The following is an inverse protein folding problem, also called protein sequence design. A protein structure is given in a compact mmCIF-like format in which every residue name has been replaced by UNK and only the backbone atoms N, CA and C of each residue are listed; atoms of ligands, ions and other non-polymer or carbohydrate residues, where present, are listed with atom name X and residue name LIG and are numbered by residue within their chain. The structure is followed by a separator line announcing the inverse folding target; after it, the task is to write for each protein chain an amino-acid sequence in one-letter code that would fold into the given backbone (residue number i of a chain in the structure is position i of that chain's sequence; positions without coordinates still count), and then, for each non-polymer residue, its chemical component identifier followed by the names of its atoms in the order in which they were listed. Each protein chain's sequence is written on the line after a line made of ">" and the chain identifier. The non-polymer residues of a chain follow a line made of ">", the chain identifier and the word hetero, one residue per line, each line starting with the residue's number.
data_IF_782143222769
#
_entry.id   IF_782143222769
#
_cell.length_a   1.000
_cell.length_b   1.000
_cell.length_c   1.000
_cell.angle_alpha   90.00
_cell.angle_beta   90.00
_cell.angle_gamma   90.00
#
_symmetry.space_group_name_H-M   'P 1'
#
loop_
_entity.id
_entity.type
_entity.pdbx_description
1 polymer ?
#
# COMPACT_ATOMS: atom_id res chain seq x y z
N UNK A 1 -8.12 -35.18 -41.60
CA UNK A 1 -7.68 -34.88 -43.26
C UNK A 1 -6.83 -34.27 -43.01
N UNK A 2 -5.85 -35.08 -43.55
CA UNK A 2 -4.53 -34.88 -44.27
C UNK A 2 -3.93 -33.23 -44.45
N UNK A 3 -2.62 -33.34 -43.99
CA UNK A 3 -1.68 -32.44 -44.53
C UNK A 3 -1.09 -32.27 -46.08
N UNK A 4 -0.62 -31.55 -46.61
CA UNK A 4 0.62 -31.35 -47.14
C UNK A 4 1.64 -30.34 -46.99
N UNK A 5 3.42 -30.48 -46.24
CA UNK A 5 3.97 -31.10 -47.40
C UNK A 5 4.98 -30.22 -47.94
N UNK A 6 6.20 -29.64 -47.56
CA UNK A 6 7.46 -28.76 -47.81
C UNK A 6 7.40 -28.37 -48.92
N UNK A 7 8.20 -27.43 -49.57
CA UNK A 7 8.49 -27.09 -50.98
C UNK A 7 10.60 -26.52 -50.08
N UNK A 8 11.49 -27.74 -50.71
CA UNK A 8 12.53 -27.41 -50.11
C UNK A 8 13.17 -26.49 -51.94
N UNK A 9 14.06 -25.91 -52.17
CA UNK A 9 14.98 -25.55 -53.21
C UNK A 9 15.71 -24.01 -53.38
N UNK A 10 16.39 -23.55 -53.23
CA UNK A 10 18.09 -24.13 -53.98
C UNK A 10 19.48 -23.07 -53.85
N UNK A 11 20.42 -23.87 -53.35
CA UNK A 11 21.73 -23.42 -53.12
C UNK A 11 21.73 -22.57 -54.63
N UNK A 12 22.71 -21.21 -54.77
CA UNK A 12 23.55 -21.47 -56.38
C UNK A 12 24.47 -20.65 -55.67
N UNK A 13 25.66 -21.43 -56.44
CA UNK A 13 27.26 -21.21 -55.72
C UNK A 13 27.37 -19.74 -57.02
N UNK A 14 28.27 -19.20 -56.74
CA UNK A 14 29.31 -18.25 -57.19
C UNK A 14 30.87 -18.04 -57.17
N UNK A 15 31.22 -18.48 -58.22
CA UNK A 15 32.43 -18.47 -58.57
C UNK A 15 33.21 -17.45 -58.07
N UNK A 16 34.35 -17.50 -57.41
CA UNK A 16 35.62 -16.45 -57.22
C UNK A 16 35.97 -16.21 -58.35
N UNK A 17 36.59 -15.02 -58.71
CA UNK A 17 37.61 -14.17 -59.63
C UNK A 17 38.08 -13.94 -59.09
N UNK A 18 39.74 -14.17 -59.21
CA UNK A 18 40.89 -13.55 -58.22
C UNK A 18 41.45 -12.38 -59.83
N UNK A 19 41.48 -11.27 -59.20
CA UNK A 19 42.33 -9.99 -60.00
C UNK A 19 42.95 -9.22 -59.05
N UNK A 20 44.49 -9.54 -58.66
CA UNK A 20 44.99 -8.02 -58.08
C UNK A 20 45.83 -7.19 -58.98
N UNK A 21 45.43 -5.96 -58.67
CA UNK A 21 45.65 -4.68 -58.78
C UNK A 21 46.74 -4.56 -58.16
N UNK A 22 47.69 -3.63 -58.67
CA UNK A 22 49.67 -3.44 -57.98
C UNK A 22 49.02 -2.58 -56.82
N UNK A 23 50.68 -2.42 -56.17
CA UNK A 23 50.86 -1.67 -55.19
C UNK A 23 50.95 -0.23 -55.99
N UNK A 24 50.18 0.58 -54.98
CA UNK A 24 50.08 2.30 -54.75
C UNK A 24 50.83 3.01 -53.79
N UNK A 25 51.58 3.77 -53.91
CA UNK A 25 52.49 3.98 -52.48
C UNK A 25 51.31 4.61 -51.70
N UNK A 26 51.69 4.48 -50.19
CA UNK A 26 50.66 4.90 -48.89
C UNK A 26 51.43 5.37 -48.18
N UNK A 27 52.07 6.65 -48.74
CA UNK A 27 52.66 7.30 -47.67
C UNK A 27 52.71 8.99 -47.35
N UNK A 28 51.46 9.29 -47.71
CA UNK A 28 51.30 10.87 -47.19
C UNK A 28 49.91 10.76 -46.79
N UNK A 29 48.89 10.38 -46.47
CA UNK A 29 47.77 10.95 -45.94
C UNK A 29 46.87 10.05 -44.74
N UNK A 30 48.49 10.18 -43.59
CA UNK A 30 48.02 9.30 -42.34
C UNK A 30 47.95 10.80 -41.30
N UNK A 31 48.32 11.79 -41.69
CA UNK A 31 48.47 12.99 -40.35
C UNK A 31 47.20 13.71 -40.87
N UNK A 32 46.67 13.90 -41.32
CA UNK A 32 44.82 14.92 -41.53
C UNK A 32 43.95 14.04 -40.85
N UNK A 33 43.93 12.51 -40.84
CA UNK A 33 43.05 12.08 -40.28
C UNK A 33 42.57 11.91 -39.03
N UNK A 34 44.00 12.11 -38.18
CA UNK A 34 43.92 11.34 -37.02
C UNK A 34 44.03 12.78 -36.34
N UNK A 35 43.62 14.44 -36.79
CA UNK A 35 43.15 15.16 -36.37
C UNK A 35 41.59 15.31 -36.29
N UNK A 36 41.12 15.12 -37.69
CA UNK A 36 39.54 14.54 -37.46
C UNK A 36 39.25 13.93 -36.96
N UNK A 37 39.84 12.73 -36.61
CA UNK A 37 39.20 11.94 -35.33
C UNK A 37 39.17 12.53 -34.29
N UNK A 38 40.46 13.62 -33.69
CA UNK A 38 39.94 13.72 -32.04
C UNK A 38 39.26 15.28 -32.44
N UNK A 39 38.81 15.84 -33.34
CA UNK A 39 37.86 16.59 -33.00
C UNK A 39 36.36 16.20 -32.94
N UNK A 40 35.87 15.00 -33.33
CA UNK A 40 35.11 14.23 -33.53
C UNK A 40 34.41 13.79 -32.19
N UNK A 41 36.44 13.39 -31.29
CA UNK A 41 35.47 12.68 -29.86
C UNK A 41 35.76 13.78 -28.95
N UNK A 42 36.52 14.96 -29.24
CA UNK A 42 35.71 16.24 -28.30
C UNK A 42 34.42 16.82 -28.70
N UNK A 43 33.47 16.65 -30.19
CA UNK A 43 32.95 17.39 -30.03
C UNK A 43 31.40 16.10 -29.43
N UNK A 44 31.48 14.42 -29.64
CA UNK A 44 31.21 13.51 -28.54
C UNK A 44 31.17 14.13 -26.99
N UNK A 45 32.72 14.69 -26.75
CA UNK A 45 32.70 14.61 -25.16
C UNK A 45 32.15 16.17 -24.71
N UNK A 46 31.48 16.78 -25.63
CA UNK A 46 31.14 18.16 -25.52
C UNK A 46 29.87 18.23 -25.60
N UNK A 47 28.81 17.21 -25.63
CA UNK A 47 27.73 17.21 -25.79
C UNK A 47 27.17 16.86 -24.28
N UNK A 48 26.73 17.60 -23.52
CA UNK A 48 26.82 17.38 -22.31
C UNK A 48 25.86 16.33 -21.90
N UNK A 49 26.46 15.34 -21.01
CA UNK A 49 25.78 14.42 -19.73
C UNK A 49 24.33 15.12 -19.30
N UNK A 50 23.38 15.75 -20.37
CA UNK A 50 22.04 16.26 -19.42
C UNK A 50 21.26 15.16 -19.08
N UNK A 51 21.57 15.33 -17.50
CA UNK A 51 21.17 14.46 -16.33
C UNK A 51 19.73 14.35 -16.44
N UNK A 52 19.32 13.68 -17.16
CA UNK A 52 17.82 12.82 -17.23
C UNK A 52 17.46 13.22 -15.68
N UNK A 53 17.01 14.07 -15.24
CA UNK A 53 16.21 14.21 -14.31
C UNK A 53 14.69 13.21 -14.90
N UNK A 54 15.19 12.31 -14.15
CA UNK A 54 14.13 10.93 -14.00
C UNK A 54 12.33 12.37 -13.62
N UNK A 55 12.08 12.58 -14.20
CA UNK A 55 10.78 13.43 -13.90
C UNK A 55 10.19 12.40 -12.35
N UNK A 56 10.65 12.16 -11.45
CA UNK A 56 9.79 11.82 -10.31
C UNK A 56 9.13 12.93 -9.71
N UNK A 57 7.48 12.41 -9.27
CA UNK A 57 6.59 13.01 -8.37
C UNK A 57 7.33 14.15 -7.28
N UNK A 58 8.34 15.24 -7.56
CA UNK A 58 8.18 15.98 -6.46
C UNK A 58 7.43 17.49 -6.26
N UNK A 59 8.25 18.66 -6.39
CA UNK A 59 8.23 19.85 -6.08
C UNK A 59 6.97 20.51 -7.53
N UNK A 60 7.20 20.01 -8.61
CA UNK A 60 6.50 20.46 -9.92
C UNK A 60 5.08 19.69 -9.78
N UNK A 61 5.24 18.15 -9.82
CA UNK A 61 3.69 17.28 -9.90
C UNK A 61 3.01 17.74 -8.45
N UNK A 62 3.20 18.02 -7.30
CA UNK A 62 2.09 18.44 -6.14
C UNK A 62 1.79 19.87 -5.76
N UNK A 63 0.65 20.01 -6.14
CA UNK A 63 0.48 21.48 -5.53
C UNK A 63 0.99 21.72 -4.15
N UNK A 64 0.85 23.04 -3.92
CA UNK A 64 0.97 23.44 -2.46
C UNK A 64 -0.27 23.78 -2.15
N UNK A 65 -1.22 23.74 -1.97
CA UNK A 65 -2.33 24.41 -1.79
C UNK A 65 -2.48 24.17 0.27
N UNK A 66 -3.42 25.03 0.73
CA UNK A 66 -3.70 24.88 2.46
C UNK A 66 -4.24 23.66 2.06
N UNK A 67 -4.55 22.81 3.20
CA UNK A 67 -4.87 21.75 3.89
C UNK A 67 -5.28 22.24 5.32
N UNK A 68 -6.21 21.51 6.27
CA UNK A 68 -6.20 21.61 7.31
C UNK A 68 -5.77 20.20 8.66
N UNK A 69 -5.63 19.87 9.38
CA UNK A 69 -5.54 18.75 10.05
C UNK A 69 -6.38 18.79 11.09
N UNK A 70 -6.92 17.54 11.62
CA UNK A 70 -7.85 17.29 12.28
C UNK A 70 -7.58 18.07 13.80
N UNK A 71 -5.83 18.53 13.94
CA UNK A 71 -5.99 19.50 15.42
C UNK A 71 -6.21 20.86 14.97
N UNK A 72 -7.21 21.01 13.88
CA UNK A 72 -7.07 22.53 13.41
C UNK A 72 -5.89 23.25 12.74
N UNK A 73 -4.97 23.00 12.91
CA UNK A 73 -3.60 23.20 12.37
C UNK A 73 -3.67 23.44 10.97
N UNK A 74 -3.34 24.95 9.89
CA UNK A 74 -2.86 25.01 8.92
C UNK A 74 -1.87 24.64 7.95
N UNK A 75 -1.90 24.19 7.16
CA UNK A 75 -0.44 22.83 6.31
C UNK A 75 -0.30 23.22 4.93
N UNK A 76 0.62 23.17 4.31
CA UNK A 76 1.03 23.26 3.27
C UNK A 76 1.56 21.85 2.40
N UNK A 77 0.36 21.26 1.56
CA UNK A 77 0.29 20.30 1.43
C UNK A 77 1.48 18.95 0.96
N UNK A 78 2.77 20.30 -0.47
CA UNK A 78 3.74 19.78 -0.54
C UNK A 78 5.10 20.46 0.56
N UNK A 79 4.79 21.94 1.29
CA UNK A 79 6.11 22.01 2.05
C UNK A 79 5.76 21.35 3.07
N UNK A 80 4.76 21.32 3.54
CA UNK A 80 4.95 20.67 5.51
C UNK A 80 4.54 19.50 5.89
N UNK A 81 3.81 18.37 4.40
CA UNK A 81 3.60 17.17 4.54
C UNK A 81 4.28 16.49 3.70
N UNK A 82 5.04 16.95 2.66
CA UNK A 82 5.55 16.05 1.83
C UNK A 82 6.90 16.21 1.71
N UNK A 83 7.30 17.39 1.67
CA UNK A 83 9.00 17.70 1.36
C UNK A 83 9.84 17.23 2.56
N UNK A 84 10.90 16.30 2.16
CA UNK A 84 11.87 15.93 2.33
C UNK A 84 11.08 14.61 3.92
N UNK A 85 10.22 14.08 3.37
CA UNK A 85 9.55 12.58 3.75
C UNK A 85 9.17 11.76 3.05
N UNK A 86 9.15 10.55 3.83
CA UNK A 86 8.72 9.28 3.48
C UNK A 86 7.00 9.14 4.10
N UNK A 87 6.45 9.18 3.24
CA UNK A 87 4.62 9.14 3.05
C UNK A 87 3.91 8.10 2.86
N UNK A 88 2.67 8.14 3.91
CA UNK A 88 1.88 6.88 3.48
C UNK A 88 0.56 7.50 3.28
N UNK A 89 -0.11 7.68 2.20
CA UNK A 89 -1.44 8.91 2.10
C UNK A 89 -2.75 7.47 1.65
N UNK A 90 -3.64 7.29 2.36
CA UNK A 90 -5.03 7.15 2.31
C UNK A 90 -5.81 7.90 1.95
N UNK A 91 -7.23 7.64 1.61
CA UNK A 91 -7.96 8.77 1.22
C UNK A 91 -9.25 7.67 2.06
N UNK A 92 -10.03 8.99 2.71
CA UNK A 92 -11.45 8.19 3.41
C UNK A 92 -12.25 9.47 3.34
N UNK A 93 -13.20 9.07 3.90
CA UNK A 93 -14.51 9.98 4.22
C UNK A 93 -15.45 9.20 5.57
N UNK A 94 -15.84 10.24 6.46
CA UNK A 94 -16.31 9.59 8.12
C UNK A 94 -17.58 9.30 7.93
N UNK A 95 -18.24 9.31 7.12
CA UNK A 95 -19.92 8.86 6.72
C UNK A 95 -19.61 7.54 6.14
N UNK A 96 -18.54 7.26 5.98
CA UNK A 96 -18.14 5.87 4.70
C UNK A 96 -18.69 4.47 5.61
N UNK A 97 -20.01 3.64 5.43
CA UNK A 97 -20.42 2.39 6.20
C UNK A 97 -19.45 1.16 5.56
N UNK A 98 -18.69 1.49 4.46
CA UNK A 98 -18.02 0.04 3.98
C UNK A 98 -16.59 0.40 4.11
N UNK A 99 -15.75 0.82 3.04
CA UNK A 99 -14.19 0.63 3.22
C UNK A 99 -13.36 1.35 4.17
N UNK A 100 -13.54 2.59 4.29
CA UNK A 100 -13.04 3.76 5.52
C UNK A 100 -12.70 3.05 6.65
N UNK A 101 -13.65 2.28 7.59
CA UNK A 101 -13.50 1.87 8.75
C UNK A 101 -12.50 0.88 8.36
N UNK A 102 -12.28 0.03 7.77
CA UNK A 102 -11.42 -0.93 7.45
C UNK A 102 -10.50 -0.72 7.04
N UNK A 103 -9.85 0.35 6.22
CA UNK A 103 -8.29 0.82 5.63
C UNK A 103 -8.28 1.99 7.12
N UNK A 104 -8.87 2.43 7.75
CA UNK A 104 -8.17 3.38 9.39
C UNK A 104 -8.13 1.90 10.44
N UNK A 105 -8.95 1.18 10.03
CA UNK A 105 -8.11 0.23 11.47
C UNK A 105 -6.87 -0.61 10.89
N UNK A 106 -6.90 -1.08 9.62
CA UNK A 106 -5.98 -1.70 8.47
C UNK A 106 -4.53 -0.54 9.13
N UNK A 107 -4.62 0.92 8.89
CA UNK A 107 -3.46 2.08 9.60
C UNK A 107 -2.95 1.45 10.68
N UNK A 108 -3.53 1.37 11.50
CA UNK A 108 -3.57 1.55 12.76
C UNK A 108 -2.59 -0.07 12.93
N UNK A 109 -3.00 -0.81 12.42
CA UNK A 109 -2.30 -2.24 12.45
C UNK A 109 -1.07 -1.94 12.28
N UNK A 110 -0.66 -1.60 10.83
CA UNK A 110 0.61 -1.51 9.95
C UNK A 110 1.13 0.06 11.15
N UNK A 111 0.81 0.86 11.75
CA UNK A 111 1.52 2.07 12.49
C UNK A 111 2.19 0.92 13.94
N UNK A 112 1.26 0.07 13.80
CA UNK A 112 2.01 -1.02 14.73
C UNK A 112 3.45 -1.75 14.75
N UNK A 113 2.95 -2.40 13.28
CA UNK A 113 4.49 -3.14 13.04
C UNK A 113 5.09 -2.16 12.40
N UNK A 114 5.04 -1.20 11.95
CA UNK A 114 6.10 -0.03 11.70
C UNK A 114 6.71 0.16 12.73
N UNK A 115 6.32 0.32 14.35
CA UNK A 115 6.68 0.63 15.69
C UNK A 115 7.04 2.38 15.27
N UNK A 116 8.23 2.33 16.10
CA UNK A 116 9.24 3.73 16.24
C UNK A 116 9.07 4.71 14.65
N UNK A 117 9.45 4.18 13.55
CA UNK A 117 9.53 4.57 11.98
C UNK A 117 8.44 5.54 11.99
N UNK A 118 7.04 5.27 12.60
CA UNK A 118 6.01 6.33 12.23
C UNK A 118 6.17 7.27 12.77
N UNK A 119 6.43 9.05 12.51
CA UNK A 119 6.54 9.84 13.38
C UNK A 119 7.95 10.59 13.28
N UNK A 120 8.94 9.69 12.97
CA UNK A 120 10.22 9.69 13.18
C UNK A 120 11.15 9.46 11.33
N UNK A 121 10.42 8.35 10.51
CA UNK A 121 11.13 8.25 9.82
C UNK A 121 9.85 8.07 8.28
N UNK A 122 8.54 7.67 8.47
CA UNK A 122 7.67 7.75 8.08
C UNK A 122 6.36 8.38 8.57
N UNK A 123 5.59 9.52 7.54
CA UNK A 123 4.22 9.91 8.06
C UNK A 123 3.52 9.24 7.02
N UNK A 124 1.97 9.54 8.16
CA UNK A 124 0.72 9.08 7.52
C UNK A 124 0.08 10.11 7.13
N UNK A 125 -1.24 9.87 6.46
CA UNK A 125 -2.17 10.80 5.80
C UNK A 125 -3.70 10.71 5.76
N UNK A 126 -4.08 10.63 6.34
CA UNK A 126 -5.66 10.24 5.83
C UNK A 126 -6.35 11.46 5.51
N UNK A 127 -6.43 11.41 4.19
CA UNK A 127 -7.32 12.80 3.68
C UNK A 127 -8.49 12.87 3.16
N UNK A 128 -9.71 13.25 3.65
CA UNK A 128 -10.89 13.31 3.72
C UNK A 128 -11.46 13.85 2.47
N UNK A 129 -12.12 13.09 1.83
CA UNK A 129 -12.73 13.40 0.66
C UNK A 129 -14.23 13.67 1.10
N UNK A 130 -14.79 13.71 1.92
CA UNK A 130 -15.87 14.74 2.34
C UNK A 130 -16.16 16.20 2.65
N UNK A 131 -16.58 17.00 1.85
CA UNK A 131 -16.75 18.69 2.27
C UNK A 131 -17.31 18.65 4.12
N UNK A 132 -17.87 17.83 4.52
CA UNK A 132 -18.66 17.68 5.54
C UNK A 132 -17.69 17.42 6.72
N UNK A 133 -16.51 16.84 6.47
CA UNK A 133 -15.37 16.35 7.33
C UNK A 133 -14.66 17.60 7.90
N UNK A 134 -15.14 18.42 8.95
CA UNK A 134 -14.37 19.15 9.45
C UNK A 134 -13.61 18.55 10.71
N UNK A 135 -12.59 19.45 10.71
CA UNK A 135 -11.22 18.59 11.94
C UNK A 135 -11.81 18.52 13.32
N UNK A 136 -12.89 18.65 14.08
CA UNK A 136 -13.43 17.76 14.90
C UNK A 136 -14.02 16.66 14.72
N UNK A 137 -14.79 16.71 13.65
CA UNK A 137 -15.23 15.35 13.03
C UNK A 137 -14.18 14.30 12.62
N UNK A 138 -13.13 14.65 12.02
CA UNK A 138 -12.27 13.84 11.56
C UNK A 138 -11.28 13.32 12.75
N UNK A 139 -11.01 14.06 13.74
CA UNK A 139 -10.38 14.01 15.43
C UNK A 139 -11.49 13.32 16.27
N UNK A 140 -12.98 13.28 16.35
CA UNK A 140 -13.53 12.48 16.76
C UNK A 140 -13.84 10.72 16.03
N UNK A 141 -13.47 10.71 14.77
CA UNK A 141 -13.76 9.53 14.11
C UNK A 141 -11.97 9.29 13.95
N UNK A 142 -10.94 9.67 14.23
CA UNK A 142 -9.57 8.97 14.51
C UNK A 142 -9.26 8.66 15.76
N UNK A 143 -10.20 9.30 16.83
CA UNK A 143 -10.20 8.85 17.67
C UNK A 143 -11.08 7.59 18.31
N UNK A 144 -11.71 7.28 17.35
CA UNK A 144 -12.55 5.69 17.79
C UNK A 144 -11.74 4.13 17.14
N UNK A 145 -10.78 4.93 16.49
CA UNK A 145 -9.75 4.16 15.88
C UNK A 145 -8.27 3.67 17.01
N UNK A 146 -8.18 4.85 17.60
CA UNK A 146 -7.11 5.31 18.17
C UNK A 146 -5.64 5.36 17.45
N UNK A 147 -6.28 6.20 16.25
CA UNK A 147 -5.80 7.22 14.91
C UNK A 147 -5.20 8.28 15.59
N UNK A 148 -4.50 8.38 14.49
CA UNK A 148 -3.65 10.31 14.62
C UNK A 148 -2.55 10.08 15.53
N UNK A 149 -2.13 10.98 16.19
CA UNK A 149 -1.31 11.52 17.23
C UNK A 149 0.01 11.55 16.14
N UNK A 150 1.55 11.24 17.02
CA UNK A 150 2.84 11.62 15.90
C UNK A 150 2.73 10.97 14.97
N UNK A 151 2.83 11.45 13.83
CA UNK A 151 3.83 10.99 12.30
C UNK A 151 2.17 10.79 11.94
N UNK A 152 0.75 10.93 12.37
CA UNK A 152 -0.38 10.48 11.47
C UNK A 152 -1.10 11.68 11.70
N UNK A 153 -1.86 12.48 10.73
CA UNK A 153 -2.73 13.62 10.54
C UNK A 153 -3.57 12.98 9.66
N UNK A 154 -4.90 13.25 10.25
CA UNK A 154 -6.07 13.28 9.24
C UNK A 154 -6.07 15.06 8.74
N UNK A 155 -6.51 15.01 7.34
CA UNK A 155 -6.59 15.96 6.55
C UNK A 155 -8.18 16.44 6.27
N UNK A 156 -8.74 17.55 6.20
CA UNK A 156 -9.63 18.27 5.34
C UNK A 156 -9.21 19.43 4.61
N UNK A 157 -9.46 19.88 3.72
CA UNK A 157 -9.46 21.34 2.92
C UNK A 157 -10.60 21.90 2.90
N UNK A 158 -10.56 22.83 1.47
CA UNK A 158 -11.91 22.94 0.33
C UNK A 158 -11.54 22.34 -0.62
N UNK A 159 -12.66 21.24 -0.90
CA UNK A 159 -13.40 20.70 -2.21
C UNK A 159 -12.53 20.78 -3.33
N UNK A 160 -12.32 21.71 -3.95
CA UNK A 160 -10.79 21.95 -5.05
C UNK A 160 -9.84 21.21 -5.18
N UNK A 161 -9.31 21.47 -3.67
CA UNK A 161 -8.18 21.59 -2.71
C UNK A 161 -7.13 19.86 -2.88
N UNK A 162 -8.92 19.58 -2.50
CA UNK A 162 -9.17 18.24 -1.94
C UNK A 162 -8.83 17.44 -3.53
N UNK A 163 -9.42 17.72 -4.16
CA UNK A 163 -9.86 16.92 -5.38
C UNK A 163 -8.30 17.03 -6.44
N UNK A 164 -7.77 18.15 -6.13
CA UNK A 164 -6.92 18.00 -6.89
C UNK A 164 -5.79 17.66 -6.39
N UNK A 165 -5.39 17.28 -5.08
CA UNK A 165 -4.14 16.79 -4.02
C UNK A 165 -4.51 15.43 -4.43
N UNK A 166 -6.00 14.67 -4.24
CA UNK A 166 -6.33 13.50 -4.62
C UNK A 166 -5.79 12.60 -6.00
N UNK A 167 -6.29 13.94 -7.13
CA UNK A 167 -5.82 13.37 -8.33
C UNK A 167 -4.63 13.41 -8.77
N UNK A 168 -3.43 14.50 -8.07
CA UNK A 168 -2.38 14.08 -7.96
C UNK A 168 -1.26 13.43 -7.88
N UNK A 169 -1.82 12.61 -6.43
CA UNK A 169 -1.72 11.21 -5.61
C UNK A 169 -2.10 9.89 -6.29
N UNK A 170 -2.81 9.64 -7.60
CA UNK A 170 -3.60 8.97 -8.09
C UNK A 170 -4.47 8.51 -7.14
N UNK A 171 -5.10 8.79 -6.34
CA UNK A 171 -5.70 7.90 -5.10
C UNK A 171 -7.42 8.03 -5.55
N UNK A 172 -7.81 9.23 -6.35
CA UNK A 172 -8.88 9.84 -7.06
C UNK A 172 -9.19 9.64 -8.45
N UNK A 173 -10.23 8.92 -9.10
CA UNK A 173 -10.48 8.52 -10.64
C UNK A 173 -11.81 9.69 -10.49
N UNK A 174 -11.97 10.56 -11.88
CA UNK A 174 -13.11 11.59 -12.19
C UNK A 174 -14.44 10.69 -11.57
N UNK A 175 -14.53 9.38 -12.09
CA UNK A 175 -15.59 8.81 -11.53
C UNK A 175 -15.86 8.40 -10.13
N UNK A 176 -14.65 8.50 -9.11
CA UNK A 176 -14.79 8.15 -8.03
C UNK A 176 -15.90 10.01 -7.20
N UNK A 177 -15.35 10.56 -7.90
CA UNK A 177 -15.56 12.10 -7.16
C UNK A 177 -17.19 12.14 -7.62
N UNK A 178 -17.69 11.39 -8.02
CA UNK A 178 -19.28 11.84 -8.43
C UNK A 178 -19.63 10.31 -7.11
N UNK A 179 -19.25 9.45 -6.95
CA UNK A 179 -19.72 8.30 -6.73
C UNK A 179 -18.64 8.17 -5.75
N UNK A 180 -19.17 8.74 -4.41
CA UNK A 180 -18.32 8.61 -3.07
C UNK A 180 -17.99 7.14 -2.43
N UNK A 181 -19.54 6.03 -3.36
CA UNK A 181 -18.43 4.53 -2.83
C UNK A 181 -18.70 3.66 -3.38
N UNK A 182 -17.56 4.40 -4.73
CA UNK A 182 -16.35 3.52 -5.80
C UNK A 182 -14.82 3.57 -5.05
N UNK A 183 -15.14 4.38 -4.32
CA UNK A 183 -13.14 4.11 -3.62
C UNK A 183 -12.41 3.10 -3.63
N UNK A 184 -11.25 2.64 -4.33
CA UNK A 184 -10.25 1.42 -3.84
C UNK A 184 -9.91 1.72 -2.76
N UNK A 185 -9.97 0.80 -1.96
CA UNK A 185 -8.71 1.08 -0.24
C UNK A 185 -7.27 0.73 -0.88
N UNK A 186 -7.08 2.46 -1.90
CA UNK A 186 -5.53 2.47 -2.01
C UNK A 186 -5.08 2.73 -0.87
N UNK A 187 -3.69 2.68 -1.10
CA UNK A 187 -2.63 3.59 -0.03
C UNK A 187 -1.12 3.84 -1.40
N UNK A 188 -0.72 5.17 -1.05
CA UNK A 188 0.16 5.64 -1.86
C UNK A 188 1.66 6.16 -1.15
N UNK A 189 1.97 5.23 -1.00
CA UNK A 189 3.38 5.02 -0.48
C UNK A 189 4.62 6.13 -1.02
N UNK A 190 5.26 6.84 -0.62
CA UNK A 190 6.44 7.66 -1.27
C UNK A 190 7.46 8.14 -1.03
N UNK A 191 8.69 8.04 -1.21
CA UNK A 191 9.55 9.58 -1.07
C UNK A 191 10.02 10.23 -1.96
N UNK A 192 9.38 11.56 -1.35
CA UNK A 192 9.53 12.92 -2.17
C UNK A 192 10.55 13.14 -2.38
N UNK A 193 12.05 12.83 -1.82
CA UNK A 193 13.28 13.09 -2.34
C UNK A 193 13.72 12.04 -3.35
N UNK A 194 13.80 10.77 -3.30
CA UNK A 194 13.78 10.37 -4.82
C UNK A 194 12.72 10.01 -5.79
N UNK A 195 11.66 10.70 -5.76
CA UNK A 195 10.56 10.69 -6.78
C UNK A 195 10.04 9.65 -6.58
N UNK A 196 10.14 8.27 -5.22
CA UNK A 196 9.33 6.97 -5.88
C UNK A 196 8.42 6.78 -5.46
N UNK A 197 7.25 6.56 -5.87
CA UNK A 197 6.11 6.21 -5.15
C UNK A 197 5.43 4.66 -6.04
N UNK A 198 4.71 4.17 -5.18
CA UNK A 198 4.13 2.94 -5.21
C UNK A 198 2.78 2.84 -4.43
N UNK A 199 1.84 2.49 -5.73
CA UNK A 199 0.49 1.67 -4.65
C UNK A 199 0.41 0.58 -4.44
N UNK A 200 -0.42 0.68 -2.82
CA UNK A 200 -0.44 -0.64 -2.16
C UNK A 200 -2.12 -0.57 -1.84
N UNK A 201 -2.63 -1.97 -1.70
CA UNK A 201 -3.93 -2.21 -1.15
C UNK A 201 -3.68 -1.42 0.68
N UNK A 202 -4.66 -0.50 1.25
CA UNK A 202 -4.37 -0.14 2.43
C UNK A 202 -5.62 -1.38 3.12
N UNK A 203 -5.96 -2.34 2.37
CA UNK A 203 -6.43 -3.25 3.69
C UNK A 203 -5.46 -4.44 3.08
N UNK A 204 -4.07 -4.81 2.82
CA UNK A 204 -3.46 -5.85 2.90
C UNK A 204 -2.78 -6.20 4.36
N UNK A 205 -2.24 -7.68 4.35
CA UNK A 205 -1.69 -7.94 5.65
C UNK A 205 -0.90 -6.67 6.13
N UNK A 206 -0.86 -6.16 7.34
CA UNK A 206 -0.17 -5.02 7.79
C UNK A 206 0.93 -5.16 7.63
N UNK A 207 1.57 -6.85 8.54
CA UNK A 207 3.03 -7.57 8.46
C UNK A 207 3.86 -7.33 7.42
N UNK A 208 2.77 -8.02 6.04
CA UNK A 208 3.31 -7.95 5.16
C UNK A 208 3.86 -6.37 4.39
N UNK A 209 2.92 -5.41 4.58
CA UNK A 209 2.86 -3.82 3.93
C UNK A 209 3.76 -3.19 4.64
N UNK A 210 3.84 -3.68 5.45
CA UNK A 210 4.96 -2.77 7.04
C UNK A 210 6.32 -3.65 6.12
N UNK A 211 6.80 -4.69 6.03
CA UNK A 211 8.21 -5.03 5.21
C UNK A 211 7.95 -4.54 4.10
N UNK A 212 6.76 -4.59 3.06
CA UNK A 212 7.07 -3.75 1.96
C UNK A 212 7.47 -2.56 1.97
N UNK A 213 7.00 -1.58 2.77
CA UNK A 213 7.25 -0.35 2.77
C UNK A 213 8.75 -0.35 3.01
N UNK A 214 9.31 -0.60 4.14
CA UNK A 214 10.72 -0.40 5.12
C UNK A 214 11.45 -1.32 4.01
N UNK A 215 11.46 -1.92 3.24
CA UNK A 215 12.41 -2.27 2.24
C UNK A 215 12.20 -1.10 0.65
N UNK A 216 10.87 -0.86 0.75
CA UNK A 216 10.91 0.36 -0.85
C UNK A 216 11.42 1.88 -0.34
N UNK A 217 11.16 1.86 1.15
CA UNK A 217 11.90 3.08 1.72
C UNK A 217 13.02 3.58 1.80
N UNK A 218 13.75 2.26 1.95
CA UNK A 218 15.09 2.01 2.43
C UNK A 218 15.24 2.26 3.20
N UNK A 219 14.89 1.68 4.32
CA UNK A 219 15.03 1.75 6.25
C UNK A 219 14.68 -0.09 6.55
N UNK A 220 14.64 -0.71 5.92
CA UNK A 220 15.27 -2.21 6.37
C UNK A 220 16.84 -2.03 6.52
N UNK A 221 17.09 -2.43 7.99
CA UNK A 221 18.16 -2.51 7.84
C UNK A 221 19.22 -4.06 7.54
N UNK A 222 19.10 -3.71 6.32
CA UNK A 222 19.75 -4.77 4.72
C UNK A 222 19.69 -6.16 5.38
N UNK A 223 18.84 -6.48 6.03
CA UNK A 223 18.50 -8.11 6.72
C UNK A 223 17.25 -8.22 5.27
N UNK A 224 18.23 -9.04 4.27
CA UNK A 224 17.07 -9.77 3.40
C UNK A 224 16.23 -10.17 4.48
N UNK A 225 15.20 -10.37 4.44
CA UNK A 225 14.45 -11.81 5.01
C UNK A 225 14.79 -13.22 4.29
N UNK A 226 14.34 -14.31 4.97
CA UNK A 226 15.01 -15.51 4.19
C UNK A 226 14.46 -15.63 2.62
N UNK A 227 15.72 -15.95 1.73
CA UNK A 227 15.12 -16.51 0.77
C UNK A 227 14.13 -17.18 0.51
N UNK A 228 13.27 -16.99 -0.64
CA UNK A 228 12.36 -17.73 -1.21
C UNK A 228 12.20 -19.25 -1.32
N UNK A 229 13.59 -19.52 -1.75
CA UNK A 229 13.75 -20.97 -1.34
C UNK A 229 13.72 -21.56 -0.10
N UNK A 230 14.21 -20.82 1.02
CA UNK A 230 13.88 -21.12 2.23
C UNK A 230 12.90 -20.61 3.03
N UNK A 231 12.11 -20.33 2.29
CA UNK A 231 10.47 -20.03 3.13
C UNK A 231 9.59 -21.22 3.41
N UNK A 232 9.49 -21.71 4.01
CA UNK A 232 8.52 -22.88 4.16
C UNK A 232 7.31 -22.75 3.58
N UNK A 233 6.23 -23.57 3.17
CA UNK A 233 4.95 -23.41 3.25
C UNK A 233 4.38 -23.22 3.96
N UNK A 234 3.87 -21.70 4.91
CA UNK A 234 2.89 -21.62 5.86
C UNK A 234 1.49 -22.67 5.39
N UNK A 235 1.62 -23.12 6.61
CA UNK A 235 0.54 -24.24 6.77
C UNK A 235 -0.43 -22.89 7.62
N UNK A 236 -1.24 -22.05 7.13
CA UNK A 236 -1.68 -21.11 7.11
C UNK A 236 -3.16 -21.84 7.80
N UNK A 237 -3.62 -21.81 9.01
CA UNK A 237 -5.02 -22.36 9.06
C UNK A 237 -6.06 -20.55 8.25
N UNK A 238 -6.93 -21.14 7.05
CA UNK A 238 -7.69 -20.29 6.47
C UNK A 238 -8.45 -18.78 7.07
N UNK A 239 -9.09 -20.13 8.46
CA UNK A 239 -10.34 -19.17 9.02
C UNK A 239 -8.89 -18.35 10.00
N UNK A 240 -8.14 -18.79 10.05
CA UNK A 240 -7.26 -17.54 11.12
C UNK A 240 -6.38 -16.54 10.43
N UNK A 241 -6.40 -16.64 9.23
CA UNK A 241 -5.82 -15.74 7.81
C UNK A 241 -7.20 -14.64 8.09
N UNK A 242 -7.94 -15.68 7.46
CA UNK A 242 -9.35 -14.66 7.57
C UNK A 242 -9.17 -13.65 8.34
N UNK A 243 -9.53 -14.31 9.68
CA UNK A 243 -10.11 -13.19 11.24
C UNK A 243 -8.51 -12.09 11.06
N UNK A 244 -7.22 -12.46 10.88
CA UNK A 244 -6.20 -11.64 10.98
C UNK A 244 -6.47 -10.76 9.67
N UNK A 245 -6.60 -10.77 8.70
CA UNK A 245 -6.96 -10.06 7.58
C UNK A 245 -7.88 -9.29 7.26
N UNK A 246 -9.00 -9.38 7.68
CA UNK A 246 -10.42 -8.94 7.59
C UNK A 246 -10.96 -8.17 8.92
N UNK A 247 -10.42 -9.04 10.22
CA UNK A 247 -11.67 -8.90 11.52
C UNK A 247 -10.73 -8.30 12.93
N UNK A 248 -9.42 -8.48 12.74
CA UNK A 248 -9.01 -8.06 14.10
C UNK A 248 -8.34 -6.43 13.70
N UNK A 249 -8.45 -6.21 13.06
CA UNK A 249 -8.74 -4.77 12.82
C UNK A 249 -9.59 -3.88 13.56
N UNK A 250 -10.75 -4.28 13.91
CA UNK A 250 -11.41 -3.90 14.44
C UNK A 250 -12.32 -4.74 15.32
N UNK A 251 -11.94 -6.06 16.03
CA UNK A 251 -12.73 -7.31 16.51
C UNK A 251 -11.07 -7.65 17.74
N UNK A 252 -11.45 -8.08 18.62
CA UNK A 252 -10.63 -9.06 19.22
C UNK A 252 -11.25 -10.35 19.61
N UNK A 253 -10.22 -11.18 19.88
CA UNK A 253 -10.49 -12.64 20.79
C UNK A 253 -10.07 -12.74 21.60
N UNK A 254 -10.73 -12.62 22.81
CA UNK A 254 -11.03 -12.14 24.34
C UNK A 254 -9.61 -11.45 25.18
N UNK A 255 -9.96 -10.20 24.27
CA UNK A 255 -9.02 -8.87 24.58
C UNK A 255 -9.93 -7.70 24.88
N UNK A 256 -11.53 -8.00 24.97
CA UNK A 256 -12.73 -7.20 24.95
C UNK A 256 -12.77 -6.57 23.99
N UNK A 257 -14.01 -5.61 24.14
CA UNK A 257 -14.22 -4.54 23.22
C UNK A 257 -13.06 -3.81 22.70
N UNK A 258 -13.08 -3.36 20.97
CA UNK A 258 -12.67 -2.36 20.75
C UNK A 258 -13.33 -1.41 19.53
N UNK A 259 -12.92 -1.61 18.40
CA UNK A 259 -13.98 -1.08 17.68
C UNK A 259 -15.25 -1.57 17.07
N UNK A 260 -15.48 -2.80 17.34
CA UNK A 260 -16.53 -3.74 17.42
C UNK A 260 -16.34 -4.83 18.74
N UNK A 261 -17.39 -5.43 18.69
CA UNK A 261 -17.00 -7.03 19.99
C UNK A 261 -16.34 -7.30 19.71
N UNK A 262 -15.96 -7.85 20.94
CA UNK A 262 -15.09 -9.03 21.20
C UNK A 262 -15.81 -10.40 20.86
N UNK A 263 -14.97 -11.19 19.44
CA UNK A 263 -15.74 -12.31 19.13
C UNK A 263 -15.25 -14.22 19.75
N UNK A 264 -14.92 -13.46 20.87
CA UNK A 264 -14.36 -14.79 21.82
C UNK A 264 -16.03 -15.52 21.74
N UNK A 265 -15.88 -17.01 21.60
CA UNK A 265 -17.31 -17.53 21.82
C UNK A 265 -18.48 -17.08 21.52
N UNK A 266 -18.11 -16.57 20.14
CA UNK A 266 -19.52 -15.93 19.28
C UNK A 266 -19.97 -16.58 18.39
N UNK A 267 -19.55 -17.98 18.39
CA UNK A 267 -20.22 -19.33 17.61
C UNK A 267 -21.19 -19.69 18.99
N UNK A 268 -20.84 -20.01 20.06
CA UNK A 268 -21.75 -20.07 21.31
C UNK A 268 -23.19 -19.22 21.73
N UNK A 269 -22.95 -17.64 21.69
CA UNK A 269 -23.63 -16.77 21.56
C UNK A 269 -24.70 -16.55 20.47
N UNK A 270 -24.38 -16.89 19.52
CA UNK A 270 -25.28 -16.23 18.00
C UNK A 270 -24.85 -17.97 17.33
N UNK A 271 -26.39 -17.79 16.51
CA UNK A 271 -26.36 -19.10 15.46
C UNK A 271 -25.06 -18.70 13.96
N UNK A 272 -24.66 -19.79 13.46
CA UNK A 272 -24.13 -19.73 12.84
C UNK A 272 -24.05 -18.97 11.34
N UNK A 273 -26.17 -19.55 11.42
CA UNK A 273 -26.21 -18.89 10.21
C UNK A 273 -26.84 -17.31 9.80
N UNK A 274 -27.30 -16.75 10.92
CA UNK A 274 -27.07 -15.42 11.21
C UNK A 274 -25.81 -14.70 11.62
N UNK A 275 -24.72 -15.36 11.78
CA UNK A 275 -23.18 -15.04 12.07
C UNK A 275 -22.65 -14.61 10.60
N UNK A 276 -23.10 -15.82 9.48
CA UNK A 276 -22.50 -15.67 8.03
C UNK A 276 -23.46 -14.46 7.61
N UNK A 277 -24.83 -14.49 7.43
CA UNK A 277 -25.78 -13.17 7.26
C UNK A 277 -25.28 -12.12 7.54
N UNK A 278 -25.07 -11.44 8.68
CA UNK A 278 -24.60 -10.70 9.14
C UNK A 278 -22.89 -10.01 9.02
N UNK A 279 -22.45 -10.85 8.57
CA UNK A 279 -20.52 -10.39 7.90
C UNK A 279 -20.89 -10.28 6.67
N UNK A 280 -21.78 -10.93 6.10
CA UNK A 280 -21.89 -10.40 4.28
C UNK A 280 -22.99 -9.30 4.07
N UNK A 281 -23.90 -9.21 4.80
CA UNK A 281 -25.08 -8.21 4.59
C UNK A 281 -25.39 -7.82 5.60
N UNK A 282 -24.53 -6.80 6.50
CA UNK A 282 -24.84 -6.33 8.11
C UNK A 282 -25.92 -5.24 7.73
N UNK A 283 -25.73 -4.23 6.39
CA UNK A 283 -27.09 -3.39 6.00
C UNK A 283 -27.96 -3.74 5.82
N UNK A 284 -28.43 -4.87 5.25
CA UNK A 284 -29.78 -5.44 4.70
C UNK A 284 -30.23 -5.86 5.78
N UNK A 285 -29.27 -6.82 7.07
CA UNK A 285 -29.72 -6.41 8.12
C UNK A 285 -30.00 -5.89 9.05
N UNK A 286 -29.68 -4.63 8.73
CA UNK A 286 -30.09 -3.59 9.94
C UNK A 286 -31.44 -3.10 8.92
N UNK A 287 -31.76 -2.93 7.79
CA UNK A 287 -32.76 -2.53 7.30
C UNK A 287 -33.95 -3.27 7.17
N UNK A 288 -33.80 -4.41 7.32
CA UNK A 288 -34.88 -5.47 7.50
C UNK A 288 -35.19 -5.36 9.29
N UNK A 289 -34.58 -4.57 9.86
CA UNK A 289 -34.82 -4.26 11.61
C UNK A 289 -34.53 -5.56 11.92
N UNK A 290 -33.52 -6.17 11.80
CA UNK A 290 -33.14 -7.30 12.71
C UNK A 290 -32.61 -7.14 14.26
N UNK A 291 -33.30 -7.48 15.28
CA UNK A 291 -33.24 -6.66 16.68
C UNK A 291 -31.43 -7.06 16.96
N UNK A 292 -31.09 -8.01 16.58
CA UNK A 292 -29.84 -8.03 17.38
C UNK A 292 -28.66 -6.87 16.02
N UNK A 293 -28.98 -6.82 15.00
CA UNK A 293 -28.57 -5.89 13.97
C UNK A 293 -28.25 -4.24 14.69
N UNK A 294 -29.59 -3.93 15.00
CA UNK A 294 -30.04 -2.97 15.85
C UNK A 294 -29.40 -2.58 16.98
N UNK A 295 -29.15 -3.80 17.54
CA UNK A 295 -28.66 -3.75 19.23
C UNK A 295 -27.09 -2.92 18.37
N UNK A 296 -26.20 -3.90 17.69
CA UNK A 296 -24.77 -3.91 17.31
C UNK A 296 -25.04 -2.64 17.01
N UNK A 297 -25.84 -2.22 15.83
CA UNK A 297 -25.62 -0.42 16.03
C UNK A 297 -25.65 0.42 16.27
N UNK A 298 -26.79 0.01 17.55
CA UNK A 298 -26.91 1.28 18.89
C UNK A 298 -25.57 1.51 20.04
N UNK A 299 -24.78 0.09 20.20
CA UNK A 299 -23.91 0.00 20.92
C UNK A 299 -22.51 0.41 20.55
N UNK A 300 -22.31 0.01 18.60
CA UNK A 300 -21.35 0.39 18.26
C UNK A 300 -21.06 1.46 16.98
N UNK A 301 -20.31 2.98 17.23
CA UNK A 301 -20.81 4.09 15.85
C UNK A 301 -20.21 3.36 14.72
N UNK A 302 -19.19 2.67 14.73
CA UNK A 302 -18.66 2.35 14.01
C UNK A 302 -19.19 1.20 13.04
N UNK A 303 -19.99 1.57 11.88
CA UNK A 303 -21.09 0.44 11.08
C UNK A 303 -19.94 -0.62 10.80
N UNK A 304 -20.03 -1.91 11.09
CA UNK A 304 -19.71 -3.45 10.67
C UNK A 304 -19.17 -3.46 8.62
N UNK A 305 -18.79 -2.91 7.94
CA UNK A 305 -19.09 -3.09 6.81
C UNK A 305 -18.87 -4.98 6.33
N UNK A 306 -19.36 -4.58 4.77
CA UNK A 306 -19.99 -6.02 4.31
C UNK A 306 -18.26 -6.79 4.08
N UNK A 307 -18.40 -8.31 4.38
CA UNK A 307 -17.22 -8.84 4.05
C UNK A 307 -16.85 -9.46 2.62
N UNK A 308 -18.09 -9.95 2.10
CA UNK A 308 -18.24 -10.38 1.09
C UNK A 308 -17.55 -11.55 0.67
N UNK A 309 -17.43 -12.91 1.79
CA UNK A 309 -17.18 -14.09 2.20
C UNK A 309 -17.70 -14.58 0.95
N UNK A 310 -17.07 -15.56 0.85
CA UNK A 310 -17.34 -16.95 -0.05
C UNK A 310 -17.72 -17.81 0.79
N UNK A 311 -18.88 -19.30 0.70
CA UNK A 311 -19.12 -20.27 1.38
C UNK A 311 -17.87 -20.82 1.94
N UNK A 312 -16.95 -20.96 1.32
CA UNK A 312 -15.70 -21.66 1.96
C UNK A 312 -14.84 -20.87 2.79
N UNK A 313 -14.60 -19.49 2.73
CA UNK A 313 -14.22 -18.81 3.49
C UNK A 313 -14.83 -18.72 5.07
N UNK A 314 -16.48 -18.25 4.54
CA UNK A 314 -17.29 -18.50 5.37
C UNK A 314 -16.97 -19.06 6.91
N UNK A 315 -17.26 -20.32 6.05
CA UNK A 315 -16.90 -22.18 6.76
C UNK A 315 -15.84 -21.87 7.49
N UNK A 316 -14.53 -21.68 6.87
CA UNK A 316 -13.43 -21.61 7.44
C UNK A 316 -13.10 -20.46 8.80
N UNK A 317 -13.97 -19.22 8.50
CA UNK A 317 -13.85 -18.09 9.51
C UNK A 317 -14.64 -18.72 10.92
N UNK A 318 -15.79 -19.17 10.32
CA UNK A 318 -16.70 -20.17 11.53
C UNK A 318 -15.82 -20.94 12.21
N UNK A 319 -15.24 -22.02 11.71
CA UNK A 319 -14.78 -22.95 11.93
C UNK A 319 -13.69 -22.43 12.90
N UNK A 320 -12.62 -21.24 12.56
CA UNK A 320 -11.78 -21.03 13.36
C UNK A 320 -12.54 -20.29 14.79
N UNK A 321 -13.34 -18.93 14.91
CA UNK A 321 -14.01 -18.83 15.63
C UNK A 321 -14.91 -19.38 16.57
N UNK A 322 -14.92 -20.57 16.50
CA UNK A 322 -15.70 -21.95 17.34
C UNK A 322 -14.48 -22.28 17.55
N UNK A 323 -13.04 -22.05 17.81
CA UNK A 323 -12.49 -23.23 18.21
C UNK A 323 -11.09 -22.00 19.53
N UNK A 324 -11.20 -21.12 18.52
CA UNK A 324 -10.93 -19.75 19.39
C UNK A 324 -10.97 -19.69 20.82
N UNK A 325 -9.31 -19.91 21.27
CA UNK A 325 -9.36 -19.79 22.38
C UNK A 325 -9.17 -18.23 22.87
N UNK A 326 -9.26 -17.95 24.12
CA UNK A 326 -8.65 -16.26 24.41
C UNK A 326 -7.04 -15.84 24.06
N UNK A 327 -6.38 -15.30 22.81
CA UNK A 327 -5.31 -14.52 22.54
C UNK A 327 -4.51 -14.17 23.97
N UNK A 328 -3.49 -15.38 24.37
CA UNK A 328 -2.33 -14.27 25.50
C UNK A 328 -1.87 -13.12 25.23
N UNK A 329 -2.18 -12.22 26.33
CA UNK A 329 -1.91 -10.73 26.04
C UNK A 329 -0.41 -11.00 25.61
N UNK A 330 -0.10 -10.34 24.94
CA UNK A 330 1.49 -10.04 24.22
C UNK A 330 2.13 -9.78 25.12
N UNK A 331 2.91 -10.33 25.73
CA UNK A 331 3.81 -10.37 26.69
C UNK A 331 4.66 -9.09 25.96
N UNK A 332 4.86 -8.53 26.44
CA UNK A 332 6.02 -7.35 25.85
C UNK A 332 7.68 -8.38 25.34
N UNK A 333 7.41 -8.12 24.39
CA UNK A 333 8.71 -8.71 23.49
C UNK A 333 10.52 -8.00 24.28
N UNK A 334 10.41 -8.09 25.47
CA UNK A 334 11.72 -8.16 26.37
C UNK A 334 12.65 -9.07 26.34
N UNK A 335 12.50 -9.53 25.35
CA UNK A 335 13.54 -10.64 25.14
C UNK A 335 14.83 -10.58 24.52
N UNK A 336 15.87 -9.93 25.45
CA UNK A 336 17.55 -9.50 25.33
C UNK A 336 17.81 -10.57 25.56
N UNK A 337 17.88 -11.30 23.83
CA UNK A 337 18.60 -12.66 23.99
C UNK A 337 20.28 -12.16 24.76
N UNK A 338 20.95 -12.32 25.24
CA UNK A 338 22.17 -12.58 26.08
C UNK A 338 22.67 -13.54 24.75
N UNK A 339 23.10 -13.02 23.87
CA UNK A 339 24.51 -13.46 23.43
C UNK A 339 25.33 -13.89 24.15
N UNK A 340 25.85 -14.84 24.60
CA UNK A 340 26.79 -15.55 25.63
C UNK A 340 27.94 -15.46 24.87
N UNK A 341 29.08 -14.74 24.96
CA UNK A 341 30.35 -15.08 24.44
C UNK A 341 30.71 -16.41 24.97
N UNK A 342 31.08 -17.47 23.83
CA UNK A 342 32.08 -18.28 23.52
C UNK A 342 33.16 -18.18 23.27
N UNK A 343 34.25 -18.12 24.20
CA UNK A 343 35.88 -17.69 23.48
C UNK A 343 36.39 -18.82 23.38
N UNK A 344 36.62 -19.23 22.00
CA UNK A 344 38.06 -20.14 21.74
C UNK A 344 38.24 -20.00 20.22
#
# INVERSE_FOLDING_TARGET
>A
MRMPAAVWLNMHSIHLSTGVPARADVRQESKCRTLAWWVWVALALGLGIGSAHATGWGAEHFPNVELITHNGKKVRFYDDLLKGKKVAVAVIYTSCSAECPLITARMVELRRALGDHVGKDIYFYSISIDPWDRPEVLKEYASKFGAGGPGWEFLTGNDDDIKLVTKKLGLSRLSDLENKDGHTASLMIGNVDTGQWMRNSAVDNPQFLAATMLNFLHLSDGKIGPSYAEVRPLNVDPGKYLFQSRCEGCHTLGKGEKVGPDLLGLTTRRERSWVARYVNNPEKMRAGRDPAALELQKRFRIRMPSQDLNVDEMAALLKYLATATASPASAGSGDTAKLSAVSH
#
